data_IF_318776343680
#
_entry.id   IF_318776343680
#
_cell.length_a   1.000
_cell.length_b   1.000
_cell.length_c   1.000
_cell.angle_alpha   90.00
_cell.angle_beta   90.00
_cell.angle_gamma   90.00
#
_symmetry.space_group_name_H-M   'P 1'
#
loop_
_entity.id
_entity.type
_entity.pdbx_description
1 polymer ?
#
# COMPACT_ATOMS: atom_id res chain seq x y z
N UNK A 1 17.07 17.82 -0.69
CA UNK A 1 15.99 18.72 0.52
C UNK A 1 16.17 18.31 1.39
N UNK A 2 16.12 18.86 2.73
CA UNK A 2 15.99 18.53 3.98
C UNK A 2 14.71 17.70 4.68
N UNK A 3 15.02 17.00 5.29
CA UNK A 3 14.14 15.74 5.44
C UNK A 3 14.24 14.55 6.27
N UNK A 4 13.10 14.01 7.00
CA UNK A 4 12.81 13.26 7.85
C UNK A 4 12.68 11.56 6.97
N UNK A 5 13.70 10.53 7.13
CA UNK A 5 13.33 9.41 6.54
C UNK A 5 12.33 8.74 7.34
N UNK A 6 11.27 7.63 7.43
CA UNK A 6 10.98 6.77 8.09
C UNK A 6 10.65 5.66 7.35
N UNK A 7 10.76 4.59 8.17
CA UNK A 7 10.96 3.21 7.72
C UNK A 7 9.04 3.13 7.63
N UNK A 8 8.31 2.72 6.66
CA UNK A 8 6.63 2.47 6.15
C UNK A 8 6.67 0.71 6.59
N UNK A 9 6.68 0.42 7.92
CA UNK A 9 6.68 -0.84 8.06
C UNK A 9 5.96 -0.98 9.58
N UNK A 10 5.16 -2.14 9.96
CA UNK A 10 4.28 -1.62 11.32
C UNK A 10 5.63 -3.10 12.05
N UNK A 11 5.62 -2.42 13.12
CA UNK A 11 6.75 -2.46 14.45
C UNK A 11 5.60 -2.50 15.70
N UNK A 12 6.33 -2.97 16.49
CA UNK A 12 6.01 -2.52 17.81
C UNK A 12 6.12 -1.04 18.71
N UNK A 13 7.31 -0.34 17.74
CA UNK A 13 8.16 1.11 18.33
C UNK A 13 7.32 1.70 17.05
N UNK A 14 6.62 1.24 16.54
CA UNK A 14 6.11 2.05 14.76
C UNK A 14 4.91 3.26 15.34
N UNK A 15 5.17 4.54 14.88
CA UNK A 15 3.61 5.25 15.35
C UNK A 15 3.36 5.09 14.20
N UNK A 16 1.75 5.96 14.46
CA UNK A 16 0.83 5.62 13.27
C UNK A 16 1.24 7.18 12.24
N UNK A 17 1.27 6.92 10.59
CA UNK A 17 1.70 7.89 10.12
C UNK A 17 1.15 9.40 10.11
N UNK A 18 0.05 8.81 10.46
CA UNK A 18 -0.72 10.24 11.21
C UNK A 18 -0.33 11.22 12.20
N UNK A 19 0.52 10.33 13.60
CA UNK A 19 1.39 11.18 14.25
C UNK A 19 2.83 11.53 13.81
N UNK A 20 3.12 11.49 13.00
CA UNK A 20 4.48 12.41 12.39
C UNK A 20 4.21 13.76 12.60
N UNK A 21 5.34 14.61 13.12
CA UNK A 21 5.49 15.75 13.21
C UNK A 21 7.07 16.07 12.73
N UNK A 22 7.16 15.91 11.33
CA UNK A 22 8.72 16.36 10.37
C UNK A 22 8.66 17.48 10.68
N UNK A 23 10.16 17.54 11.10
CA UNK A 23 10.95 18.67 10.78
C UNK A 23 11.59 18.95 9.08
N UNK A 24 10.39 19.19 8.41
CA UNK A 24 10.48 19.28 7.15
C UNK A 24 9.93 17.90 6.24
N UNK A 25 10.53 18.00 4.98
CA UNK A 25 9.88 17.01 4.37
C UNK A 25 9.98 15.44 5.17
N UNK A 26 8.82 14.43 4.28
CA UNK A 26 8.86 13.10 4.85
C UNK A 26 9.12 12.31 3.78
N UNK A 27 10.30 10.94 4.08
CA UNK A 27 10.74 10.84 2.93
C UNK A 27 10.43 9.06 3.73
N UNK A 28 9.40 8.63 2.78
CA UNK A 28 8.59 7.10 3.29
C UNK A 28 9.88 5.92 2.62
N UNK A 29 10.68 5.09 3.24
CA UNK A 29 11.20 4.10 2.75
C UNK A 29 10.07 2.99 2.75
N UNK A 30 9.92 2.02 1.28
CA UNK A 30 9.01 1.29 1.74
C UNK A 30 9.43 -0.35 1.34
N UNK A 31 9.22 -0.81 1.82
CA UNK A 31 9.73 -2.49 1.77
C UNK A 31 8.53 -2.93 0.56
N UNK A 32 9.52 -3.20 -0.77
CA UNK A 32 8.35 -4.48 -1.60
C UNK A 32 8.80 -5.45 -1.28
N UNK A 33 7.93 -6.91 -0.89
CA UNK A 33 8.09 -7.62 -1.38
C UNK A 33 6.85 -8.72 -0.38
N UNK A 34 6.90 -9.98 -0.26
CA UNK A 34 6.32 -10.54 1.09
C UNK A 34 6.50 -10.10 2.09
N UNK A 35 5.27 -9.90 3.04
CA UNK A 35 5.31 -10.07 4.22
C UNK A 35 6.68 -10.51 4.95
N UNK A 36 6.89 -11.90 4.88
CA UNK A 36 8.46 -12.57 5.20
C UNK A 36 9.51 -11.68 4.90
N UNK A 37 9.50 -11.32 3.45
CA UNK A 37 11.09 -10.98 2.90
C UNK A 37 11.26 -9.73 3.20
N UNK A 38 9.76 -9.12 3.45
CA UNK A 38 9.61 -6.97 3.98
C UNK A 38 10.53 -7.36 5.23
N UNK A 39 9.89 -8.09 5.96
CA UNK A 39 10.32 -8.18 7.44
C UNK A 39 11.43 -8.53 7.75
N UNK A 40 12.01 -9.81 7.02
CA UNK A 40 13.47 -9.89 7.10
C UNK A 40 14.49 -8.92 6.44
N UNK A 41 14.44 -8.21 5.49
CA UNK A 41 14.57 -6.96 4.65
C UNK A 41 15.13 -6.44 6.17
N UNK A 42 13.92 -5.73 6.31
CA UNK A 42 14.02 -4.62 7.57
C UNK A 42 14.72 -4.55 8.85
N UNK A 43 14.81 -6.26 9.35
CA UNK A 43 15.76 -7.04 10.20
C UNK A 43 17.22 -6.91 9.98
N UNK A 44 17.81 -7.39 8.81
CA UNK A 44 18.82 -7.57 8.53
C UNK A 44 19.27 -6.16 8.10
N UNK A 45 18.94 -5.28 7.15
CA UNK A 45 19.92 -3.97 6.88
C UNK A 45 20.20 -3.28 7.93
N UNK A 46 20.99 -2.86 8.46
CA UNK A 46 21.24 -1.99 9.56
C UNK A 46 20.53 -0.40 9.26
N UNK A 47 20.97 -0.45 7.92
CA UNK A 47 20.43 1.81 7.87
C UNK A 47 18.49 1.33 8.21
N UNK A 48 18.00 0.34 7.93
CA UNK A 48 16.52 -0.09 7.68
C UNK A 48 15.96 -0.44 9.18
N UNK A 49 16.90 -0.80 9.83
CA UNK A 49 16.96 -1.27 11.18
C UNK A 49 16.50 0.12 12.71
N UNK A 50 17.08 1.03 12.44
CA UNK A 50 17.56 1.95 12.78
C UNK A 50 16.65 3.75 12.73
N UNK A 51 15.87 3.27 11.34
CA UNK A 51 14.81 4.37 11.05
C UNK A 51 13.85 4.00 12.01
N UNK A 52 13.39 5.19 12.15
CA UNK A 52 11.81 5.89 12.91
C UNK A 52 11.13 4.85 12.31
N UNK A 53 10.03 4.34 12.54
CA UNK A 53 9.14 3.36 11.93
C UNK A 53 7.40 4.21 12.26
N UNK A 54 7.00 3.55 11.01
CA UNK A 54 5.31 4.40 10.90
C UNK A 54 4.57 3.30 10.38
N UNK A 55 3.42 3.15 10.57
CA UNK A 55 2.21 2.23 10.05
C UNK A 55 1.08 3.23 9.28
N UNK A 56 0.42 2.70 8.68
CA UNK A 56 -1.02 2.90 8.54
C UNK A 56 -2.45 2.43 8.84
N UNK A 57 -2.90 2.50 9.15
CA UNK A 57 -4.62 2.04 9.40
C UNK A 57 -5.15 1.84 8.46
N UNK A 58 -5.22 0.75 7.75
CA UNK A 58 -5.95 0.54 6.09
C UNK A 58 -7.85 0.32 6.33
N UNK A 59 -8.76 0.89 5.90
CA UNK A 59 -10.25 0.98 6.11
C UNK A 59 -10.23 -0.31 5.42
N UNK A 60 -10.77 -1.64 5.37
CA UNK A 60 -11.11 -2.67 5.07
C UNK A 60 -10.39 -3.41 4.11
N UNK A 61 -10.46 -4.52 3.67
CA UNK A 61 -9.70 -5.66 3.17
C UNK A 61 -9.03 -5.26 1.76
N UNK A 62 -7.76 -5.65 1.51
CA UNK A 62 -7.41 -5.17 0.12
C UNK A 62 -7.59 -5.58 -0.94
N UNK A 63 -7.95 -4.74 -1.87
CA UNK A 63 -8.37 -5.05 -3.26
C UNK A 63 -6.81 -5.75 -3.85
N UNK A 64 -6.11 -6.43 -3.92
CA UNK A 64 -4.56 -6.96 -4.68
C UNK A 64 -5.05 -8.57 -4.03
N UNK A 65 -5.85 -8.67 -5.45
CA UNK A 65 -6.45 -10.54 -5.12
C UNK A 65 -5.24 -11.62 -5.44
N UNK A 66 -4.26 -11.27 -5.95
CA UNK A 66 -3.36 -11.55 -7.36
C UNK A 66 -2.36 -12.50 -6.23
N UNK A 67 -2.31 -12.27 -4.70
CA UNK A 67 -1.85 -13.04 -3.83
C UNK A 67 -2.36 -12.99 -2.57
N UNK A 68 -2.73 -14.10 -2.04
CA UNK A 68 -3.27 -14.05 -0.53
C UNK A 68 -2.60 -13.81 0.69
N UNK A 69 -3.33 -12.35 0.89
CA UNK A 69 -2.81 -11.99 2.35
C UNK A 69 -2.69 -12.77 3.79
N UNK A 70 -1.78 -12.96 4.14
CA UNK A 70 -2.04 -13.96 5.34
C UNK A 70 -2.33 -13.01 6.65
N UNK A 71 -2.49 -11.51 6.95
CA UNK A 71 -3.20 -11.31 7.75
C UNK A 71 -4.54 -10.28 7.13
N UNK A 72 -5.45 -10.47 8.23
CA UNK A 72 -6.98 -10.11 8.20
C UNK A 72 -6.73 -8.15 7.57
N UNK A 73 -5.77 -7.86 7.78
CA UNK A 73 -5.82 -5.82 7.84
C UNK A 73 -4.12 -5.95 6.83
N UNK A 74 -3.78 -7.14 6.28
CA UNK A 74 -2.94 -6.55 5.09
C UNK A 74 -3.13 -6.05 4.24
N UNK A 75 -2.49 -4.44 3.62
CA UNK A 75 -2.47 -4.56 2.63
C UNK A 75 -1.25 -4.88 1.41
N UNK A 76 -1.36 -4.54 -0.08
CA UNK A 76 -0.33 -3.99 -0.82
C UNK A 76 0.48 -2.93 -0.61
N UNK A 77 2.17 -3.32 -1.01
CA UNK A 77 2.93 -2.40 -1.01
C UNK A 77 1.88 -0.71 -1.50
N UNK A 78 1.16 -0.69 -2.55
CA UNK A 78 0.88 0.19 -3.14
C UNK A 78 -0.36 0.81 -2.39
N UNK A 79 -1.47 -0.06 -1.42
CA UNK A 79 -2.34 0.33 -1.06
C UNK A 79 -1.38 0.96 0.30
N UNK A 80 -0.39 0.63 0.77
CA UNK A 80 0.23 1.21 1.89
C UNK A 80 0.45 2.29 1.79
N UNK A 81 1.55 2.63 0.49
CA UNK A 81 1.60 4.35 0.06
C UNK A 81 0.27 5.10 -0.26
N UNK A 82 -0.66 4.48 -0.99
CA UNK A 82 -1.58 5.09 -1.08
C UNK A 82 -2.38 5.89 0.42
N UNK A 83 -2.62 5.16 1.37
CA UNK A 83 -2.84 5.44 2.64
C UNK A 83 -2.08 6.25 3.29
N UNK A 84 -0.67 6.27 3.57
CA UNK A 84 0.79 6.57 3.90
C UNK A 84 0.06 8.40 3.39
N UNK A 85 0.16 8.22 2.17
CA UNK A 85 -0.12 9.30 0.97
C UNK A 85 -1.18 10.10 1.20
N UNK A 86 -2.54 9.84 2.08
CA UNK A 86 -3.71 9.88 2.86
C UNK A 86 -3.44 11.02 3.72
N UNK A 87 -2.68 10.16 4.61
CA UNK A 87 -2.28 11.13 6.00
C UNK A 87 -1.49 12.27 5.77
N UNK A 88 -0.03 12.06 4.65
CA UNK A 88 -0.04 13.40 4.48
C UNK A 88 0.21 14.11 3.42
N UNK A 89 -1.01 14.05 2.87
CA UNK A 89 -1.26 15.12 1.52
C UNK A 89 -2.68 15.10 1.19
N UNK A 90 -3.59 14.06 1.49
CA UNK A 90 -5.02 14.28 2.09
C UNK A 90 -5.83 13.21 1.38
N UNK A 91 -7.10 13.25 1.12
CA UNK A 91 -8.09 12.34 0.03
C UNK A 91 -7.53 12.22 -0.69
N UNK A 92 -7.39 13.23 -1.68
CA UNK A 92 -7.65 13.27 -3.14
C UNK A 92 -6.44 12.90 -3.81
N UNK A 93 -4.82 12.43 -3.18
CA UNK A 93 -4.10 12.05 -3.74
C UNK A 93 -4.48 10.41 -3.45
N UNK A 94 -5.40 10.03 -2.28
CA UNK A 94 -5.46 8.64 -2.06
C UNK A 94 -6.04 7.77 -3.37
N UNK A 95 -7.51 8.72 -3.59
CA UNK A 95 -8.72 8.55 -4.61
C UNK A 95 -8.31 8.36 -5.65
N UNK A 96 -7.43 9.31 -6.09
CA UNK A 96 -6.49 9.17 -7.89
C UNK A 96 -5.57 7.84 -7.59
N UNK A 97 -4.94 7.73 -6.96
CA UNK A 97 -4.32 6.54 -6.60
C UNK A 97 -4.86 4.90 -6.92
N UNK A 98 -6.24 4.84 -5.84
CA UNK A 98 -6.58 3.60 -5.59
C UNK A 98 -7.53 3.34 -6.61
N UNK A 99 -8.01 4.44 -7.53
CA UNK A 99 -8.95 4.64 -8.87
C UNK A 99 -7.79 4.05 -10.07
N UNK A 100 -6.44 4.63 -9.85
CA UNK A 100 -5.83 3.08 -10.90
C UNK A 100 -5.78 2.38 -10.58
N UNK A 101 -5.49 2.01 -9.20
CA UNK A 101 -5.28 0.69 -8.71
C UNK A 101 -6.31 -0.61 -9.36
N UNK A 102 -7.29 0.03 -8.71
CA UNK A 102 -9.11 -0.18 -9.11
C UNK A 102 -8.63 -1.04 -10.93
N UNK A 103 -8.24 0.24 -11.85
CA UNK A 103 -8.10 -0.33 -13.20
C UNK A 103 -7.01 -1.45 -13.37
N UNK A 104 -5.96 -1.60 -12.80
CA UNK A 104 -4.67 -2.09 -13.14
C UNK A 104 -5.60 -3.39 -12.49
N UNK A 105 -6.13 -3.57 -11.37
CA UNK A 105 -6.91 -4.95 -10.75
C UNK A 105 -7.14 -5.84 -11.63
N UNK A 106 -8.40 -4.72 -12.43
CA UNK A 106 -9.75 -5.52 -13.27
C UNK A 106 -9.10 -5.89 -14.71
N UNK A 107 -8.01 -4.54 -15.07
CA UNK A 107 -7.19 -5.44 -16.24
C UNK A 107 -6.41 -6.69 -16.26
N UNK A 108 -5.94 -6.94 -14.78
CA UNK A 108 -5.30 -8.04 -14.04
C UNK A 108 -6.03 -9.60 -14.41
N UNK A 109 -7.58 -8.94 -13.66
CA UNK A 109 -8.41 -10.05 -13.26
C UNK A 109 -8.65 -10.62 -14.51
N UNK A 110 -9.12 -9.81 -16.27
CA UNK A 110 -9.67 -10.18 -16.99
C UNK A 110 -8.77 -10.73 -17.58
N UNK A 111 -7.24 -10.67 -17.84
CA UNK A 111 -5.99 -11.49 -18.40
C UNK A 111 -6.11 -12.84 -17.38
N UNK A 112 -6.77 -12.85 -16.18
CA UNK A 112 -6.05 -13.94 -15.58
C UNK A 112 -7.47 -15.16 -16.09
N UNK A 113 -8.65 -14.85 -16.37
CA UNK A 113 -9.89 -15.46 -16.94
C UNK A 113 -10.02 -15.40 -18.58
N UNK A 114 -8.83 -15.12 -19.25
CA UNK A 114 -8.43 -15.50 -20.58
C UNK A 114 -9.39 -14.43 -21.58
N UNK A 115 -10.39 -13.44 -20.76
CA UNK A 115 -11.27 -12.42 -21.53
C UNK A 115 -10.30 -10.88 -21.37
N UNK A 116 -9.67 -10.05 -21.70
CA UNK A 116 -8.56 -9.02 -21.67
C UNK A 116 -9.56 -7.85 -21.96
N UNK A 117 -10.88 -8.20 -22.89
CA UNK A 117 -12.09 -7.09 -23.21
C UNK A 117 -13.04 -6.95 -22.53
N UNK A 118 -13.11 -8.16 -21.64
CA UNK A 118 -14.56 -8.50 -20.60
C UNK A 118 -14.77 -6.48 -20.04
N UNK A 119 -15.90 -5.91 -20.73
CA UNK A 119 -16.64 -4.91 -19.63
C UNK A 119 -18.08 -5.66 -19.87
N UNK A 120 -18.20 -4.83 -18.64
CA UNK A 120 -20.07 -5.05 -18.41
C UNK A 120 -20.59 -4.40 -19.33
N UNK A 121 -21.72 -4.61 -19.77
CA UNK A 121 -22.72 -4.00 -20.95
C UNK A 121 -23.07 -2.71 -21.08
N UNK A 122 -22.50 -2.11 -20.30
CA UNK A 122 -22.68 -0.51 -19.83
C UNK A 122 -20.96 -0.09 -19.55
N UNK A 123 -20.11 -0.38 -20.05
CA UNK A 123 -18.57 -0.14 -20.27
C UNK A 123 -18.13 -0.33 -18.62
N UNK A 124 -18.51 -0.58 -17.72
CA UNK A 124 -17.97 -0.47 -16.74
C UNK A 124 -17.21 -1.81 -16.05
N UNK A 125 -15.99 -1.96 -15.18
CA UNK A 125 -14.68 -2.99 -15.17
C UNK A 125 -16.09 -4.13 -14.52
N UNK A 126 -15.92 -5.61 -15.11
CA UNK A 126 -16.25 -6.84 -14.76
C UNK A 126 -15.83 -6.80 -13.18
N UNK A 127 -14.64 -5.97 -12.88
CA UNK A 127 -13.84 -6.69 -11.53
C UNK A 127 -14.97 -6.75 -10.00
N UNK A 128 -15.32 -7.65 -9.24
CA UNK A 128 -16.17 -7.93 -8.79
C UNK A 128 -15.58 -6.85 -7.14
N UNK A 129 -14.28 -6.60 -7.00
CA UNK A 129 -13.71 -6.58 -5.71
C UNK A 129 -13.22 -7.71 -5.20
N UNK A 130 -12.55 -7.26 -4.10
CA UNK A 130 -11.72 -8.72 -3.38
C UNK A 130 -13.25 -9.51 -2.55
N UNK A 131 -13.18 -10.60 -2.82
CA UNK A 131 -14.48 -11.07 -1.95
C UNK A 131 -14.46 -10.94 0.03
#
# INVERSE_FOLDING_TARGET
RSGTAYLLFPHEDAIPIEEVTPEGGVHLIVPDGSWRRARKMCQRHPLLRDLPRVFVRPQGESRYFARRQGRSHGVCTYEAVAWALKALEGEEIYEKMMKQFGLAMGALWRSRQGNPDALEPNGQDVYPGPK
#
